data_IF_461700544968
#
_entry.id   IF_461700544968
#
_cell.length_a   1.000
_cell.length_b   1.000
_cell.length_c   1.000
_cell.angle_alpha   90.00
_cell.angle_beta   90.00
_cell.angle_gamma   90.00
#
_symmetry.space_group_name_H-M   'P 1'
#
loop_
_entity.id
_entity.type
_entity.pdbx_description
1 polymer ?
#
# COMPACT_ATOMS: atom_id res chain seq x y z
N UNK A 1 18.15 -38.26 6.54
CA UNK A 1 17.25 -38.85 5.95
C UNK A 1 16.87 -37.55 5.21
N UNK A 2 17.34 -37.57 3.82
CA UNK A 2 16.18 -36.58 2.65
C UNK A 2 15.70 -35.40 2.87
N UNK A 3 16.51 -34.36 2.55
CA UNK A 3 16.31 -33.34 2.17
C UNK A 3 15.74 -33.58 0.44
N UNK A 4 14.69 -34.43 0.14
CA UNK A 4 14.73 -34.86 -0.99
C UNK A 4 13.39 -35.31 -1.51
N UNK A 5 12.41 -34.13 -1.27
CA UNK A 5 10.90 -33.65 -1.81
C UNK A 5 10.98 -32.23 -0.97
N UNK A 6 11.13 -31.33 -0.48
CA UNK A 6 10.69 -29.78 -0.63
C UNK A 6 10.26 -29.33 -2.07
N UNK A 7 11.18 -29.64 -3.09
CA UNK A 7 10.55 -29.52 -4.68
C UNK A 7 9.49 -30.03 -4.98
N UNK A 8 8.24 -30.91 -4.09
CA UNK A 8 7.05 -30.66 -4.56
C UNK A 8 6.47 -29.34 -5.01
N UNK A 9 7.13 -29.32 -6.47
CA UNK A 9 6.13 -28.34 -7.23
C UNK A 9 5.16 -26.95 -6.78
N UNK A 10 6.13 -26.02 -6.02
CA UNK A 10 5.09 -24.84 -5.06
C UNK A 10 4.76 -24.65 -3.77
N UNK A 11 6.08 -25.38 -3.06
CA UNK A 11 5.74 -25.31 -1.78
C UNK A 11 7.10 -24.81 -0.79
N UNK A 12 6.90 -23.57 -0.17
CA UNK A 12 7.61 -22.78 0.45
C UNK A 12 8.38 -22.77 2.39
N UNK A 13 8.48 -22.30 2.85
CA UNK A 13 9.06 -22.29 4.18
C UNK A 13 8.31 -21.42 4.83
N UNK A 14 7.64 -21.75 5.87
CA UNK A 14 6.74 -20.46 6.76
C UNK A 14 7.66 -19.94 7.81
N UNK A 15 8.11 -18.78 7.31
CA UNK A 15 9.18 -17.88 8.66
C UNK A 15 8.27 -17.44 9.20
N UNK A 16 6.97 -17.45 8.88
CA UNK A 16 6.36 -16.44 9.97
C UNK A 16 5.39 -16.98 11.22
N UNK A 17 4.64 -18.29 10.60
CA UNK A 17 3.98 -19.01 11.32
C UNK A 17 4.91 -20.27 11.86
N UNK A 18 6.44 -20.71 11.34
CA UNK A 18 7.07 -21.55 11.74
C UNK A 18 6.01 -23.26 11.51
N UNK A 19 5.19 -23.27 10.80
CA UNK A 19 4.67 -24.48 10.81
C UNK A 19 5.05 -25.37 9.66
N UNK A 20 6.01 -25.23 9.40
CA UNK A 20 6.96 -25.87 8.22
C UNK A 20 6.50 -25.09 6.59
N UNK A 21 7.08 -26.35 5.37
CA UNK A 21 6.55 -25.99 4.69
C UNK A 21 5.13 -25.73 3.83
N UNK A 22 4.87 -24.64 3.22
CA UNK A 22 3.39 -24.28 2.82
C UNK A 22 3.26 -24.18 1.19
N UNK A 23 2.30 -24.48 0.97
CA UNK A 23 2.15 -24.07 -0.90
C UNK A 23 1.96 -22.18 -0.75
N UNK A 24 2.37 -21.80 -2.08
CA UNK A 24 2.74 -20.46 -1.68
C UNK A 24 1.26 -19.39 -1.75
N UNK A 25 0.09 -20.16 -2.15
CA UNK A 25 -0.79 -19.50 -1.87
C UNK A 25 -1.59 -19.45 -0.60
N UNK A 26 -1.10 -20.71 0.30
CA UNK A 26 -1.45 -20.35 1.76
C UNK A 26 -0.33 -19.86 2.83
N UNK A 27 0.69 -18.25 1.86
CA UNK A 27 1.51 -17.84 2.53
C UNK A 27 0.85 -16.97 2.96
N UNK A 28 0.92 -16.05 4.72
CA UNK A 28 0.77 -15.66 5.70
C UNK A 28 1.07 -13.84 4.98
N UNK A 29 0.71 -12.56 5.47
CA UNK A 29 1.31 -11.77 4.86
C UNK A 29 1.51 -10.79 6.19
N UNK A 30 2.32 -10.07 7.08
CA UNK A 30 2.96 -9.33 7.87
C UNK A 30 2.79 -7.90 7.58
N UNK A 31 1.81 -7.28 8.79
CA UNK A 31 1.73 -5.86 8.95
C UNK A 31 1.89 -5.60 9.76
N UNK A 32 2.59 -4.42 10.43
CA UNK A 32 2.69 -3.81 11.70
C UNK A 32 2.77 -4.61 12.97
N UNK A 33 3.64 -5.79 12.58
CA UNK A 33 3.88 -6.66 13.61
C UNK A 33 2.73 -7.67 13.77
N UNK A 34 1.96 -7.78 12.82
CA UNK A 34 0.27 -8.53 12.78
C UNK A 34 0.82 -9.34 11.76
N UNK A 35 -0.13 -10.97 11.96
CA UNK A 35 0.22 -12.12 10.88
C UNK A 35 -1.18 -11.88 10.37
N UNK A 36 -1.75 -11.85 8.87
CA UNK A 36 -2.41 -11.98 7.85
C UNK A 36 -2.75 -13.02 7.24
N UNK A 37 -3.78 -13.95 7.36
CA UNK A 37 -3.85 -15.03 6.53
C UNK A 37 -4.20 -14.72 5.03
N UNK A 38 -4.22 -15.64 4.10
CA UNK A 38 -4.50 -15.49 2.74
C UNK A 38 -5.71 -14.50 2.52
N UNK A 39 -6.08 -13.66 1.61
CA UNK A 39 -7.48 -12.94 1.27
C UNK A 39 -8.00 -12.47 2.45
N UNK A 40 -7.06 -12.53 3.71
CA UNK A 40 -7.70 -11.40 4.60
C UNK A 40 -7.09 -10.11 4.26
N UNK A 41 -7.61 -8.82 4.68
CA UNK A 41 -7.13 -7.26 4.16
C UNK A 41 -7.38 -6.24 5.24
N UNK A 42 -6.49 -5.51 4.98
CA UNK A 42 -6.94 -3.88 5.99
C UNK A 42 -7.17 -3.12 4.89
N UNK A 43 -7.58 -1.72 5.37
CA UNK A 43 -7.41 -0.94 4.72
C UNK A 43 -7.34 0.53 5.61
N UNK A 44 -6.39 1.63 4.91
CA UNK A 44 -6.11 2.69 5.50
C UNK A 44 -7.38 3.86 4.30
N UNK A 45 -6.87 4.95 4.78
CA UNK A 45 -8.05 6.15 4.66
C UNK A 45 -7.90 6.14 2.57
N UNK A 46 -7.50 5.78 2.47
CA UNK A 46 -7.03 5.98 0.57
C UNK A 46 -6.54 4.39 0.08
N UNK A 47 -6.53 3.17 0.62
CA UNK A 47 -5.57 2.21 0.12
C UNK A 47 -6.76 0.83 0.66
N UNK A 48 -6.85 -0.09 -0.01
CA UNK A 48 -6.79 -1.63 0.48
C UNK A 48 -6.15 -1.90 -0.05
N UNK A 49 -5.56 -2.82 1.13
CA UNK A 49 -4.45 -3.70 0.64
C UNK A 49 -4.69 -5.16 1.01
N UNK A 50 -4.88 -6.63 -0.19
CA UNK A 50 -5.27 -8.10 0.44
C UNK A 50 -4.07 -8.75 0.36
N UNK A 51 -3.71 -9.56 1.32
CA UNK A 51 -2.83 -10.79 1.43
C UNK A 51 -3.29 -11.45 0.42
N UNK A 52 -2.08 -11.67 -0.59
CA UNK A 52 -2.02 -12.47 -1.80
C UNK A 52 -0.36 -13.17 -1.79
N UNK A 53 -0.44 -14.63 -1.71
CA UNK A 53 0.47 -15.39 -1.67
C UNK A 53 2.07 -14.45 -1.29
N UNK A 54 1.82 -14.27 0.47
CA UNK A 54 3.00 -13.92 1.25
C UNK A 54 3.10 -12.40 0.84
N UNK A 55 1.92 -11.71 -0.29
CA UNK A 55 2.40 -10.46 -0.63
C UNK A 55 1.30 -9.51 -0.56
N UNK A 56 1.63 -8.33 0.07
CA UNK A 56 0.61 -7.50 0.06
C UNK A 56 -0.13 -6.78 -1.76
N UNK A 57 -1.57 -7.55 -2.13
CA UNK A 57 -2.12 -6.87 -3.05
C UNK A 57 -2.74 -5.20 -3.14
N UNK A 58 -2.28 -4.49 -3.36
CA UNK A 58 -3.04 -2.96 -2.85
C UNK A 58 -3.75 -2.16 -3.94
N UNK A 59 -4.65 -1.84 -4.00
CA UNK A 59 -5.82 -0.94 -4.45
C UNK A 59 -5.92 0.38 -4.02
N UNK A 60 -5.42 1.31 -4.90
CA UNK A 60 -6.15 2.91 -4.38
C UNK A 60 -7.54 3.08 -4.56
N UNK A 61 -8.34 3.52 -3.42
CA UNK A 61 -9.53 4.35 -3.38
C UNK A 61 -10.00 5.71 -4.10
N UNK A 62 -11.06 5.90 -3.93
CA UNK A 62 -11.69 6.93 -4.92
C UNK A 62 -11.51 8.15 -3.53
N UNK A 63 -10.75 8.70 -3.18
CA UNK A 63 -10.49 9.20 -1.61
C UNK A 63 -10.55 11.11 -1.92
N UNK A 64 -11.20 12.09 -1.39
CA UNK A 64 -11.17 13.12 -1.24
C UNK A 64 -10.04 13.78 -1.65
N UNK A 65 -9.12 14.61 -2.45
CA UNK A 65 -7.95 14.98 -2.24
C UNK A 65 -7.62 16.71 -1.62
N UNK A 66 -6.67 17.03 -0.72
CA UNK A 66 -6.88 18.27 -0.09
C UNK A 66 -5.40 19.25 -0.98
N UNK A 67 -5.86 20.36 -1.70
CA UNK A 67 -4.90 21.18 -1.78
C UNK A 67 -4.78 22.47 -0.52
N UNK A 68 -3.79 22.93 -0.55
CA UNK A 68 -3.43 23.89 0.78
C UNK A 68 -2.75 24.82 0.37
N UNK A 69 -2.79 25.94 1.33
CA UNK A 69 -1.71 27.02 1.11
C UNK A 69 -1.18 27.50 2.59
N UNK A 70 -0.27 27.48 2.96
CA UNK A 70 -0.02 27.75 4.21
C UNK A 70 1.23 28.99 4.13
N UNK A 71 1.03 30.26 5.05
CA UNK A 71 2.11 31.07 4.95
C UNK A 71 2.02 32.09 3.83
N UNK A 72 1.02 31.70 3.08
CA UNK A 72 0.95 32.78 1.39
C UNK A 72 1.46 31.81 0.54
N UNK A 73 2.58 31.50 0.91
CA UNK A 73 3.93 31.00 -0.46
C UNK A 73 3.64 29.55 -0.43
N UNK A 74 3.36 28.82 0.60
CA UNK A 74 3.41 27.52 0.69
C UNK A 74 2.67 26.51 0.37
N UNK A 75 2.54 26.02 -1.34
CA UNK A 75 1.00 25.12 -1.91
C UNK A 75 1.56 23.87 -1.64
N UNK A 76 0.45 23.29 -1.34
CA UNK A 76 0.60 21.68 -1.96
C UNK A 76 -0.80 21.57 -2.27
N UNK A 77 -0.08 20.59 -3.21
CA UNK A 77 -1.06 19.99 -4.59
C UNK A 77 -2.57 19.03 -4.15
N UNK A 78 -3.60 18.90 -4.94
CA UNK A 78 -4.08 18.26 -4.46
C UNK A 78 -3.44 16.22 -4.69
N UNK A 79 -2.42 16.12 -5.32
CA UNK A 79 -1.70 15.44 -5.29
C UNK A 79 -0.32 14.91 -4.54
N UNK A 80 -0.26 15.83 -3.60
CA UNK A 80 0.93 16.02 -2.63
C UNK A 80 1.37 16.50 -2.57
N UNK A 81 2.25 17.41 -3.66
CA UNK A 81 3.28 17.92 -4.32
C UNK A 81 3.44 19.26 -3.62
N UNK A 82 4.66 19.20 -2.72
CA UNK A 82 5.04 20.48 -2.38
C UNK A 82 5.81 21.96 -3.07
N UNK A 83 5.48 22.96 -3.16
CA UNK A 83 5.88 24.10 -3.88
C UNK A 83 5.68 25.26 -3.14
N UNK A 84 6.87 26.12 -3.29
CA UNK A 84 7.05 27.31 -2.86
C UNK A 84 7.03 28.49 -4.05
N UNK A 85 6.14 29.23 -3.73
CA UNK A 85 5.32 30.02 -4.98
C UNK A 85 5.17 32.18 -4.62
N UNK A 86 5.97 33.33 -4.91
CA UNK A 86 6.31 33.95 -4.65
C UNK A 86 5.61 34.79 -5.37
N UNK A 87 4.51 34.78 -5.71
CA UNK A 87 3.52 35.43 -6.64
C UNK A 87 3.10 37.36 -5.91
N UNK A 88 2.81 37.92 -7.01
CA UNK A 88 2.75 39.30 -6.60
C UNK A 88 1.13 39.70 -7.38
N UNK A 89 0.40 38.78 -8.31
CA UNK A 89 -0.66 38.46 -8.74
C UNK A 89 -1.66 37.95 -8.51
N UNK A 90 -3.02 38.12 -9.22
CA UNK A 90 -3.98 36.88 -9.01
C UNK A 90 -4.20 35.96 -9.52
N UNK A 91 -4.10 34.56 -9.04
CA UNK A 91 -3.84 33.31 -9.44
C UNK A 91 -5.36 32.37 -9.31
N UNK A 92 -5.30 32.10 -10.79
CA UNK A 92 -6.11 30.64 -10.23
C UNK A 92 -5.70 29.13 -9.29
N UNK A 93 -6.37 28.97 -8.55
CA UNK A 93 -5.79 28.04 -7.64
C UNK A 93 -6.27 26.60 -8.36
N UNK A 94 -7.66 26.85 -8.39
CA UNK A 94 -8.15 25.20 -8.70
C UNK A 94 -9.19 26.15 -9.80
N UNK A 95 -9.56 24.90 -10.44
CA UNK A 95 -10.69 25.32 -11.64
C UNK A 95 -11.27 23.72 -11.98
N UNK A 96 -12.08 23.58 -12.33
CA UNK A 96 -13.34 22.51 -12.59
C UNK A 96 -12.57 22.71 -14.25
N UNK A 97 -11.55 20.89 -14.58
CA UNK A 97 -11.79 20.97 -15.99
C UNK A 97 -13.04 20.25 -16.54
N UNK A 98 -13.34 20.53 -17.14
CA UNK A 98 -14.80 20.42 -17.89
C UNK A 98 -14.57 19.44 -19.62
#
# INVERSE_FOLDING_TARGET
>A
LNVLNAFLIGTVFDDITQTGCVAVNRCSCLHNGQSYQPGQSFSRTCHKCTCKQGQWDCMDLDCPATCSIVGGSHITTYDGKAYTFHGDCSYVLSKVGI
#
